data_IF_164143643533
#
_entry.id   IF_164143643533
#
_cell.length_a   1.000
_cell.length_b   1.000
_cell.length_c   1.000
_cell.angle_alpha   90.00
_cell.angle_beta   90.00
_cell.angle_gamma   90.00
#
_symmetry.space_group_name_H-M   'P 1'
#
loop_
_entity.id
_entity.type
_entity.pdbx_description
1 polymer ?
#
# COMPACT_ATOMS: atom_id res chain seq x y z
N UNK A 1 -17.70 -22.20 5.20
CA UNK A 1 -19.25 -21.90 5.20
C UNK A 1 -19.77 -20.87 5.09
N UNK A 2 -20.74 -20.25 4.05
CA UNK A 2 -21.46 -19.10 3.47
C UNK A 2 -22.32 -18.67 4.38
N UNK A 3 -22.65 -17.59 5.08
CA UNK A 3 -23.72 -17.00 5.83
C UNK A 3 -24.39 -16.36 4.53
N UNK A 4 -25.75 -15.97 5.06
CA UNK A 4 -26.73 -14.96 4.04
C UNK A 4 -26.36 -13.99 4.11
N UNK A 5 -26.48 -13.46 2.89
CA UNK A 5 -26.39 -11.67 2.34
C UNK A 5 -24.70 -11.38 2.86
N UNK A 6 -23.99 -11.80 3.95
CA UNK A 6 -22.62 -11.53 3.97
C UNK A 6 -21.31 -12.75 3.14
N UNK A 7 -21.97 -13.58 3.19
CA UNK A 7 -20.89 -14.35 2.73
C UNK A 7 -20.03 -14.84 3.11
N UNK A 8 -18.80 -15.05 3.17
CA UNK A 8 -17.85 -15.49 4.02
C UNK A 8 -16.66 -14.06 4.93
N UNK A 9 -17.22 -12.87 4.56
CA UNK A 9 -17.31 -11.95 5.18
C UNK A 9 -16.53 -11.80 6.85
N UNK A 10 -17.47 -12.92 7.68
CA UNK A 10 -17.34 -12.87 8.75
C UNK A 10 -16.26 -13.98 8.97
N UNK A 11 -15.72 -14.38 8.22
CA UNK A 11 -14.44 -15.01 8.66
C UNK A 11 -12.93 -14.29 8.61
N UNK A 12 -13.05 -13.00 7.77
CA UNK A 12 -11.86 -12.58 7.62
C UNK A 12 -11.61 -11.32 9.08
N UNK A 13 -10.57 -12.35 9.78
CA UNK A 13 -9.84 -10.86 10.88
C UNK A 13 -9.34 -9.70 10.14
N UNK A 14 -9.99 -8.70 10.79
CA UNK A 14 -10.27 -7.27 10.50
C UNK A 14 -8.82 -6.38 10.58
N UNK A 15 -7.78 -7.23 11.20
CA UNK A 15 -6.78 -6.39 12.28
C UNK A 15 -5.55 -7.55 10.94
N UNK A 16 -5.86 -8.56 11.08
CA UNK A 16 -4.46 -9.40 9.85
C UNK A 16 -5.49 -10.06 9.18
N UNK A 17 -6.05 -9.87 7.94
CA UNK A 17 -6.63 -10.58 7.27
C UNK A 17 -6.21 -11.78 6.77
N UNK A 18 -4.75 -11.43 6.47
CA UNK A 18 -3.78 -12.36 5.84
C UNK A 18 -4.08 -13.60 6.61
N UNK A 19 -3.58 -14.06 7.27
CA UNK A 19 -3.69 -14.95 8.47
C UNK A 19 -5.13 -15.59 8.11
N UNK A 20 -6.37 -14.88 7.87
CA UNK A 20 -7.36 -15.77 7.53
C UNK A 20 -7.41 -16.66 6.32
N UNK A 21 -6.64 -15.89 5.31
CA UNK A 21 -6.37 -16.80 4.11
C UNK A 21 -5.59 -17.58 4.17
N UNK A 22 -4.15 -17.22 4.74
CA UNK A 22 -3.44 -18.61 4.54
C UNK A 22 -3.38 -19.90 5.69
N UNK A 23 -4.60 -20.07 6.91
CA UNK A 23 -5.39 -21.03 7.32
C UNK A 23 -6.92 -21.72 6.71
N UNK A 24 -7.17 -20.91 5.70
CA UNK A 24 -8.37 -20.97 4.32
C UNK A 24 -7.32 -21.88 3.82
N UNK A 25 -6.24 -21.49 3.43
CA UNK A 25 -5.49 -22.55 2.40
C UNK A 25 -5.02 -23.77 2.52
N UNK A 26 -4.74 -24.20 4.20
CA UNK A 26 -3.97 -25.19 4.72
C UNK A 26 -5.28 -26.01 4.83
N UNK A 27 -6.65 -24.93 5.17
CA UNK A 27 -7.65 -26.32 5.51
C UNK A 27 -8.73 -26.41 4.08
N UNK A 28 -8.63 -25.96 3.03
CA UNK A 28 -9.51 -26.11 2.10
C UNK A 28 -8.53 -26.54 0.76
N UNK A 29 -7.37 -26.36 1.13
CA UNK A 29 -6.15 -26.52 -0.42
C UNK A 29 -5.44 -25.43 -1.01
N UNK A 30 -4.94 -25.37 -1.98
CA UNK A 30 -4.13 -24.98 -3.05
C UNK A 30 -5.13 -23.69 -3.66
N UNK A 31 -6.20 -23.99 -3.68
CA UNK A 31 -7.16 -23.25 -4.56
C UNK A 31 -8.53 -23.26 -4.08
N UNK A 32 -8.97 -21.45 -3.83
CA UNK A 32 -10.70 -22.02 -2.73
C UNK A 32 -11.23 -20.91 -3.37
N UNK A 33 -12.83 -20.79 -3.13
CA UNK A 33 -13.74 -19.54 -3.36
C UNK A 33 -13.61 -18.48 -2.16
N UNK A 34 -14.04 -17.66 -2.34
CA UNK A 34 -14.68 -16.43 -1.21
C UNK A 34 -15.84 -15.85 -1.56
N UNK A 35 -16.95 -15.71 -1.33
CA UNK A 35 -17.83 -15.22 -1.49
C UNK A 35 -17.99 -13.75 -0.75
N UNK A 36 -18.37 -12.57 -0.83
CA UNK A 36 -18.67 -11.16 -0.36
C UNK A 36 -20.23 -10.56 -0.87
N UNK A 37 -20.42 -9.68 -0.12
CA UNK A 37 -21.85 -9.20 0.09
C UNK A 37 -21.80 -8.64 -1.27
N UNK A 38 -23.01 -8.24 -2.05
CA UNK A 38 -22.77 -7.19 -3.23
C UNK A 38 -22.50 -8.82 -4.40
N UNK A 39 -22.91 -9.52 -4.82
CA UNK A 39 -22.12 -10.76 -5.79
C UNK A 39 -20.78 -11.07 -6.16
N UNK A 40 -20.31 -10.58 -4.75
CA UNK A 40 -18.53 -10.57 -5.03
C UNK A 40 -18.01 -12.39 -4.34
N UNK A 41 -17.58 -11.93 -5.87
CA UNK A 41 -16.80 -13.53 -5.77
C UNK A 41 -15.05 -14.00 -5.81
N UNK A 42 -14.24 -14.27 -4.72
CA UNK A 42 -12.67 -14.27 -4.78
C UNK A 42 -11.89 -15.56 -5.02
N UNK A 43 -11.52 -15.86 -5.99
CA UNK A 43 -10.62 -17.13 -6.22
C UNK A 43 -9.32 -17.20 -5.27
N UNK A 44 -8.74 -17.66 -4.79
CA UNK A 44 -7.20 -17.51 -3.93
C UNK A 44 -6.52 -18.88 -4.37
N UNK A 45 -5.50 -18.60 -5.01
CA UNK A 45 -4.58 -19.23 -5.10
C UNK A 45 -3.52 -19.34 -4.40
N UNK A 46 -3.03 -20.06 -3.75
CA UNK A 46 -2.25 -20.70 -2.80
C UNK A 46 -0.81 -21.53 -3.10
N UNK A 47 -0.56 -22.20 -4.57
CA UNK A 47 0.83 -23.14 -4.74
C UNK A 47 1.33 -22.31 -6.09
N UNK A 48 2.49 -22.86 -5.80
CA UNK A 48 3.25 -22.85 -7.22
C UNK A 48 3.00 -23.06 -8.64
N UNK A 49 2.28 -24.33 -8.77
CA UNK A 49 2.19 -24.44 -9.93
C UNK A 49 0.42 -23.50 -10.57
N UNK A 50 -0.12 -23.29 -9.60
CA UNK A 50 -1.47 -22.73 -10.08
C UNK A 50 -1.23 -21.49 -10.29
N UNK A 51 -0.34 -21.14 -9.30
CA UNK A 51 0.56 -19.67 -9.32
C UNK A 51 0.74 -19.01 -11.19
N UNK A 52 1.50 -19.99 -11.18
CA UNK A 52 2.34 -19.98 -12.36
C UNK A 52 1.49 -19.90 -13.76
N UNK A 53 0.50 -20.56 -13.89
CA UNK A 53 -0.75 -20.86 -14.45
C UNK A 53 -1.58 -19.30 -14.69
N UNK A 54 -2.06 -18.81 -13.69
CA UNK A 54 -2.54 -17.51 -13.85
C UNK A 54 -1.97 -16.73 -13.82
N UNK A 55 -0.58 -16.74 -13.76
CA UNK A 55 0.81 -15.47 -14.69
C UNK A 55 1.25 -15.14 -15.88
N UNK A 56 0.46 -16.53 -16.59
CA UNK A 56 -0.15 -16.75 -18.23
C UNK A 56 -0.41 -15.24 -18.68
N UNK A 57 0.27 -14.02 -19.02
CA UNK A 57 -0.44 -12.85 -19.58
C UNK A 57 -1.07 -13.03 -20.79
N UNK A 58 -1.50 -14.20 -21.67
CA UNK A 58 -2.09 -14.58 -22.50
C UNK A 58 -3.70 -15.11 -22.10
N UNK A 59 -3.60 -15.43 -20.84
CA UNK A 59 -5.20 -15.87 -20.35
C UNK A 59 -5.35 -14.79 -19.05
N UNK A 60 -4.61 -14.46 -18.39
CA UNK A 60 -4.85 -13.54 -17.24
C UNK A 60 -4.35 -12.09 -17.64
N UNK A 61 -5.14 -10.94 -16.78
CA UNK A 61 -4.20 -9.81 -16.89
C UNK A 61 -4.78 -9.13 -15.36
N UNK A 62 -3.72 -7.88 -15.08
CA UNK A 62 -4.11 -7.20 -13.84
C UNK A 62 -4.94 -6.47 -13.67
N UNK A 63 -6.23 -6.99 -12.61
CA UNK A 63 -7.64 -6.60 -12.35
C UNK A 63 -7.45 -5.70 -11.19
N UNK A 64 -7.16 -3.86 -11.34
CA UNK A 64 -7.54 -3.26 -10.11
C UNK A 64 -8.98 -3.40 -9.27
N UNK A 65 -8.80 -3.84 -8.49
CA UNK A 65 -9.92 -3.95 -7.02
C UNK A 65 -9.84 -4.05 -6.08
N UNK A 66 -10.56 -3.06 -5.46
CA UNK A 66 -10.87 -3.29 -4.07
C UNK A 66 -10.03 -2.07 -3.62
N UNK A 67 -8.87 -2.03 -2.80
CA UNK A 67 -8.16 -1.24 -2.11
C UNK A 67 -7.57 -0.48 -3.19
N UNK A 68 -7.09 -0.58 -4.57
CA UNK A 68 -7.06 -0.64 -5.73
C UNK A 68 -7.83 0.87 -6.29
N UNK A 69 -9.02 -0.01 -6.55
CA UNK A 69 -10.50 0.91 -6.56
C UNK A 69 -10.34 2.09 -6.35
N UNK A 70 -9.96 2.32 -4.78
CA UNK A 70 -10.29 3.67 -4.14
C UNK A 70 -8.87 4.12 -4.47
N UNK A 71 -7.92 3.65 -3.84
CA UNK A 71 -6.73 4.67 -4.71
C UNK A 71 -6.61 5.25 -5.53
N UNK A 72 -7.08 4.69 -7.03
CA UNK A 72 -7.65 5.53 -7.79
C UNK A 72 -8.40 6.57 -7.81
N UNK A 73 -9.15 7.35 -6.80
CA UNK A 73 -9.46 7.87 -6.65
C UNK A 73 -8.66 9.61 -6.52
N UNK A 74 -7.35 8.99 -5.73
CA UNK A 74 -6.32 10.14 -6.12
C UNK A 74 -5.45 9.97 -7.52
N UNK A 75 -4.96 8.86 -7.54
CA UNK A 75 -3.49 8.81 -8.38
C UNK A 75 -4.19 8.70 -9.81
N UNK A 76 -5.37 8.42 -9.98
CA UNK A 76 -6.51 8.14 -11.87
C UNK A 76 -5.29 7.18 -12.50
N UNK A 77 -5.48 7.28 -13.58
CA UNK A 77 -4.92 5.97 -14.68
C UNK A 77 -3.42 5.63 -14.64
N UNK A 78 -2.55 6.31 -13.43
CA UNK A 78 -1.39 6.31 -12.95
C UNK A 78 -0.51 4.35 -13.28
N UNK A 79 0.45 4.04 -12.99
CA UNK A 79 0.79 2.74 -13.63
C UNK A 79 0.72 1.88 -12.55
N UNK A 80 0.08 2.11 -11.42
CA UNK A 80 -0.64 1.12 -10.40
C UNK A 80 -1.85 0.87 -10.39
N UNK A 81 -2.66 1.77 -10.81
CA UNK A 81 -4.38 1.58 -10.53
C UNK A 81 -4.99 1.64 -12.03
N UNK A 82 -4.44 1.76 -13.20
CA UNK A 82 -5.08 1.48 -14.51
C UNK A 82 -5.42 0.40 -14.96
N UNK A 83 -6.72 0.64 -15.08
CA UNK A 83 -7.25 -0.49 -16.28
C UNK A 83 -7.01 -1.37 -16.98
N UNK A 84 -6.94 -2.56 -17.50
CA UNK A 84 -6.68 -3.12 -18.62
C UNK A 84 -7.25 -2.41 -19.65
N UNK A 85 -6.23 -2.45 -20.49
CA UNK A 85 -6.92 -1.47 -22.14
C UNK A 85 -6.52 0.18 -21.94
N UNK A 86 -6.44 0.50 -20.57
CA UNK A 86 -5.84 1.96 -20.99
C UNK A 86 -4.69 2.00 -21.65
N UNK A 87 -5.04 3.10 -22.70
CA UNK A 87 -3.68 3.70 -23.07
C UNK A 87 -2.53 4.48 -22.75
N UNK A 88 -3.16 5.44 -21.41
CA UNK A 88 -1.97 5.83 -20.55
C UNK A 88 -0.91 4.96 -19.73
N UNK A 89 -1.79 4.16 -19.76
CA UNK A 89 -0.77 2.80 -19.10
C UNK A 89 0.60 2.19 -19.75
N UNK A 90 0.31 2.32 -21.04
CA UNK A 90 0.90 1.99 -22.04
C UNK A 90 2.16 2.89 -22.23
N UNK A 91 1.70 4.19 -22.57
CA UNK A 91 2.67 5.05 -22.79
C UNK A 91 3.63 5.59 -21.70
N UNK A 92 2.87 5.59 -20.60
CA UNK A 92 3.70 5.97 -19.17
C UNK A 92 4.43 4.41 -18.88
N UNK A 93 4.23 3.69 -18.70
CA UNK A 93 5.71 2.80 -18.83
C UNK A 93 6.44 2.39 -19.83
N UNK A 94 6.23 2.53 -21.17
CA UNK A 94 7.47 3.27 -21.98
C UNK A 94 8.52 3.77 -21.20
N UNK A 95 7.82 5.32 -21.19
CA UNK A 95 8.42 6.58 -20.93
C UNK A 95 9.49 5.86 -19.77
N UNK A 96 8.57 5.56 -18.24
CA UNK A 96 9.64 5.05 -17.04
C UNK A 96 10.11 4.29 -17.05
N UNK A 97 10.10 2.84 -17.79
CA UNK A 97 10.73 1.89 -17.49
C UNK A 97 12.31 1.58 -17.97
N UNK A 98 12.33 2.66 -18.40
CA UNK A 98 14.39 2.87 -18.51
C UNK A 98 14.71 3.47 -17.69
N UNK A 99 13.91 4.11 -16.53
CA UNK A 99 14.39 4.66 -15.33
C UNK A 99 14.58 4.08 -14.46
N UNK A 100 13.99 2.77 -14.09
CA UNK A 100 14.65 1.62 -13.47
C UNK A 100 15.36 0.53 -13.81
N UNK A 101 16.23 0.76 -14.72
CA UNK A 101 17.33 0.18 -15.45
C UNK A 101 18.42 -0.06 -14.33
N UNK A 102 19.15 -1.29 -14.15
CA UNK A 102 20.11 -1.33 -13.39
C UNK A 102 21.24 0.07 -13.28
N UNK A 103 21.32 0.54 -14.09
CA UNK A 103 22.46 1.74 -14.02
C UNK A 103 21.89 2.84 -14.07
N UNK A 104 20.37 3.43 -14.18
CA UNK A 104 19.94 4.68 -13.29
C UNK A 104 19.47 4.40 -11.66
N UNK A 105 18.86 2.72 -11.46
CA UNK A 105 19.45 2.63 -10.16
C UNK A 105 20.85 2.73 -9.48
N UNK A 106 21.91 2.23 -9.99
CA UNK A 106 23.06 2.60 -9.38
C UNK A 106 23.37 3.97 -9.30
N UNK A 107 22.67 5.18 -10.08
CA UNK A 107 22.56 6.46 -9.93
C UNK A 107 22.01 7.07 -8.92
N UNK A 108 21.30 6.68 -8.31
CA UNK A 108 20.17 7.21 -6.87
C UNK A 108 20.88 6.49 -6.00
N UNK A 109 22.18 6.03 -6.09
CA UNK A 109 22.70 5.29 -4.61
C UNK A 109 23.21 6.67 -3.70
N UNK A 110 23.93 7.20 -4.39
CA UNK A 110 24.60 8.99 -3.90
C UNK A 110 23.29 9.32 -3.19
N UNK A 111 22.17 10.00 -3.61
CA UNK A 111 20.81 9.92 -2.89
C UNK A 111 20.64 9.25 -1.69
N UNK A 112 20.25 7.81 -1.93
CA UNK A 112 19.88 6.81 -1.22
C UNK A 112 20.37 6.67 0.55
N UNK A 113 22.26 6.62 0.00
CA UNK A 113 23.14 6.68 0.96
C UNK A 113 22.79 8.37 1.75
N UNK A 114 22.43 9.09 1.23
CA UNK A 114 21.94 10.18 2.02
C UNK A 114 21.05 10.47 2.46
N UNK A 115 20.00 10.12 2.84
CA UNK A 115 19.03 9.77 2.88
C UNK A 115 18.75 8.86 4.40
N UNK A 116 19.97 7.23 4.06
CA UNK A 116 20.18 6.29 4.69
C UNK A 116 20.93 6.97 6.11
N UNK A 117 21.97 7.97 5.89
CA UNK A 117 22.95 8.71 6.45
C UNK A 117 21.92 9.71 7.49
N UNK A 118 21.06 10.14 7.13
CA UNK A 118 20.29 10.82 8.40
C UNK A 118 19.32 10.01 9.00
N UNK A 119 19.07 9.06 8.76
CA UNK A 119 18.32 7.99 9.43
C UNK A 119 18.87 7.61 10.62
N UNK A 120 20.64 7.25 10.31
CA UNK A 120 21.41 6.64 11.53
C UNK A 120 21.82 7.96 12.67
N UNK A 121 22.18 9.05 11.69
CA UNK A 121 22.23 10.36 12.95
C UNK A 121 21.11 10.44 13.65
N UNK A 122 20.07 10.36 13.37
CA UNK A 122 18.67 10.77 14.08
C UNK A 122 18.68 9.20 15.14
N UNK A 123 19.36 8.10 15.05
CA UNK A 123 18.68 7.90 16.27
C UNK A 123 20.49 7.35 16.53
N UNK A 124 21.36 7.94 16.18
CA UNK A 124 22.92 8.34 17.28
C UNK A 124 22.46 9.26 18.13
N UNK A 125 22.02 10.32 17.67
CA UNK A 125 21.60 11.02 18.61
C UNK A 125 20.27 11.16 19.50
N UNK A 126 19.36 10.05 19.57
CA UNK A 126 18.51 9.80 20.00
C UNK A 126 18.86 8.63 21.08
N UNK A 127 19.99 8.35 20.59
CA UNK A 127 20.75 6.90 21.76
C UNK A 127 21.79 7.89 22.93
N UNK A 128 22.22 9.24 22.35
CA UNK A 128 23.26 9.74 22.88
C UNK A 128 23.01 10.52 24.30
N UNK A 129 21.91 11.34 23.66
CA UNK A 129 20.92 12.46 23.93
C UNK A 129 20.14 12.43 25.25
N UNK A 130 20.27 12.93 26.64
CA UNK A 130 19.68 12.93 27.32
C UNK A 130 17.81 13.52 26.88
N UNK A 131 17.69 14.55 25.61
CA UNK A 131 16.20 15.02 24.79
C UNK A 131 15.35 13.55 24.87
N UNK A 132 15.48 12.09 24.70
CA UNK A 132 14.79 11.01 24.68
C UNK A 132 15.04 10.34 25.99
N UNK A 133 15.84 10.71 26.55
CA UNK A 133 15.94 9.10 27.82
C UNK A 133 16.86 8.29 27.26
N UNK A 134 17.28 7.63 28.66
CA UNK A 134 17.72 6.25 28.04
C UNK A 134 17.04 4.96 27.84
N UNK A 135 15.45 5.43 28.15
CA UNK A 135 14.84 4.31 27.63
C UNK A 135 13.79 4.61 26.14
N UNK A 136 14.23 5.50 25.56
CA UNK A 136 13.95 5.57 23.90
C UNK A 136 13.80 4.71 23.20
N UNK A 137 12.21 4.45 22.91
CA UNK A 137 12.24 3.28 21.66
C UNK A 137 12.19 3.94 20.64
N UNK A 138 12.64 3.44 19.58
CA UNK A 138 12.69 3.47 18.20
C UNK A 138 11.60 3.43 17.54
N UNK A 139 10.42 3.81 16.96
CA UNK A 139 9.57 3.38 16.07
C UNK A 139 10.35 3.38 14.50
N UNK A 140 10.27 2.11 14.55
CA UNK A 140 11.07 1.38 13.32
C UNK A 140 10.12 1.87 12.29
N UNK A 141 8.56 1.78 12.01
CA UNK A 141 7.67 1.58 11.57
C UNK A 141 7.47 3.02 10.64
N UNK A 142 7.80 3.95 11.77
CA UNK A 142 7.99 5.60 11.48
C UNK A 142 8.66 6.34 10.38
N UNK A 143 10.03 5.54 11.07
CA UNK A 143 11.10 6.10 10.50
C UNK A 143 11.70 5.03 9.48
N UNK A 144 11.59 4.12 8.81
CA UNK A 144 11.33 3.43 7.68
C UNK A 144 9.93 3.84 6.83
N UNK A 145 9.18 4.34 7.37
CA UNK A 145 8.36 5.55 6.42
C UNK A 145 8.97 6.65 5.84
N UNK A 146 9.45 7.50 7.55
CA UNK A 146 9.96 8.75 6.80
C UNK A 146 11.39 8.11 5.79
N UNK A 147 12.55 7.37 5.95
CA UNK A 147 13.14 6.81 4.79
C UNK A 147 12.73 6.66 3.55
N UNK A 148 12.00 6.17 3.37
CA UNK A 148 11.73 5.86 1.95
C UNK A 148 10.68 6.79 1.46
N UNK A 149 9.80 7.52 2.10
CA UNK A 149 9.28 8.65 1.49
C UNK A 149 10.47 10.11 0.74
N UNK A 150 11.15 10.48 1.58
CA UNK A 150 12.32 11.17 1.36
C UNK A 150 12.94 10.52 0.36
N UNK A 151 13.46 9.11 0.32
CA UNK A 151 14.15 8.59 -0.29
C UNK A 151 13.71 8.57 -1.96
N UNK A 152 12.10 7.85 -2.17
CA UNK A 152 11.24 8.48 -3.37
C UNK A 152 11.84 9.64 -3.62
N UNK A 153 11.03 11.03 -2.65
CA UNK A 153 11.59 12.51 -3.41
C UNK A 153 12.01 12.76 -3.80
N UNK A 154 13.58 12.62 -3.09
CA UNK A 154 14.73 12.55 -3.78
C UNK A 154 15.32 12.43 -4.83
N UNK A 155 15.31 10.95 -4.79
CA UNK A 155 15.38 10.14 -5.95
C UNK A 155 14.77 10.21 -7.57
N UNK A 156 13.72 10.19 -7.30
CA UNK A 156 12.48 10.52 -8.17
C UNK A 156 12.09 12.02 -8.78
N UNK A 157 12.18 12.87 -7.64
CA UNK A 157 11.81 14.47 -8.15
C UNK A 157 12.78 15.55 -7.65
N UNK A 158 13.70 15.07 -7.01
CA UNK A 158 15.08 15.82 -6.55
C UNK A 158 14.79 17.01 -5.30
N UNK A 159 13.46 16.41 -4.98
CA UNK A 159 12.62 17.09 -3.91
C UNK A 159 13.42 16.44 -2.23
N UNK A 160 13.22 17.43 -1.23
CA UNK A 160 13.88 16.76 -0.13
C UNK A 160 12.46 17.65 0.36
N UNK A 161 12.02 16.33 1.26
CA UNK A 161 11.02 16.45 2.21
C UNK A 161 11.11 16.92 3.94
N UNK A 162 12.82 16.53 4.07
CA UNK A 162 13.38 16.65 5.34
C UNK A 162 12.82 15.93 6.39
N UNK A 163 12.04 14.81 6.02
CA UNK A 163 11.07 14.38 6.93
C UNK A 163 11.97 13.83 8.82
N UNK A 164 13.30 13.76 8.72
CA UNK A 164 13.71 13.58 9.72
C UNK A 164 14.37 14.97 10.61
N UNK A 165 14.50 16.71 10.27
CA UNK A 165 14.69 17.46 10.69
C UNK A 165 13.35 17.72 11.70
N UNK A 166 12.06 16.97 11.89
CA UNK A 166 11.04 17.29 12.79
C UNK A 166 10.29 15.97 13.38
N UNK A 167 10.21 16.39 14.57
CA UNK A 167 9.42 15.47 15.48
C UNK A 167 8.00 14.73 15.11
N UNK A 168 7.16 15.82 14.28
CA UNK A 168 6.31 15.64 13.49
C UNK A 168 6.32 15.05 12.18
N UNK A 169 5.87 13.94 11.64
CA UNK A 169 5.83 13.71 10.05
C UNK A 169 5.00 14.63 9.30
N UNK A 170 5.61 14.75 8.32
CA UNK A 170 5.36 15.81 7.06
C UNK A 170 3.88 15.44 7.05
N UNK A 171 3.15 17.19 6.81
CA UNK A 171 2.14 16.47 6.48
C UNK A 171 1.60 15.74 5.22
N UNK A 172 2.41 15.97 4.52
CA UNK A 172 1.90 14.94 2.84
C UNK A 172 2.23 13.40 3.44
N UNK A 173 3.08 13.46 4.07
CA UNK A 173 3.35 11.73 4.48
C UNK A 173 2.48 11.02 5.19
N UNK A 174 1.85 11.85 6.21
CA UNK A 174 0.63 12.06 7.39
C UNK A 174 -0.89 11.18 6.53
N UNK A 175 -0.95 12.63 5.56
CA UNK A 175 -2.17 12.53 4.80
C UNK A 175 -2.26 11.64 3.92
N UNK A 176 -0.89 11.02 3.45
CA UNK A 176 -0.62 9.78 2.33
C UNK A 176 -1.02 8.24 2.84
N UNK A 177 -0.48 8.49 4.09
CA UNK A 177 -0.51 6.89 4.87
C UNK A 177 -2.13 7.18 5.10
N UNK A 178 -3.15 8.23 6.08
CA UNK A 178 -3.87 8.09 6.13
C UNK A 178 -5.28 8.03 5.03
N UNK A 179 -5.10 8.53 4.27
CA UNK A 179 -5.41 7.94 3.02
C UNK A 179 -5.62 6.72 2.84
N UNK A 180 -4.38 5.98 2.40
CA UNK A 180 -3.99 4.57 2.22
C UNK A 180 -4.79 3.31 2.48
N UNK A 181 -4.82 3.85 4.36
CA UNK A 181 -5.48 3.22 5.56
C UNK A 181 -7.00 3.06 4.81
N UNK A 182 -7.74 4.40 4.86
CA UNK A 182 -8.80 4.40 4.59
C UNK A 182 -9.19 4.00 2.98
N UNK A 183 -8.69 3.63 2.41
CA UNK A 183 -8.62 3.33 0.46
C UNK A 183 -8.92 1.37 1.23
N UNK A 184 -7.81 1.02 2.40
CA UNK A 184 -8.05 -0.20 2.45
C UNK A 184 -9.54 -0.54 3.57
N UNK A 185 -9.56 0.08 4.40
CA UNK A 185 -10.98 0.16 4.98
C UNK A 185 -12.28 0.31 4.35
N UNK A 186 -12.15 0.97 3.07
CA UNK A 186 -13.09 0.90 2.31
C UNK A 186 -13.38 -0.19 1.41
N UNK A 187 -12.42 -1.08 0.94
CA UNK A 187 -12.96 -1.57 0.32
C UNK A 187 -13.36 -3.00 1.09
N UNK A 188 -13.42 -3.22 2.40
CA UNK A 188 -13.63 -4.33 3.16
C UNK A 188 -15.35 -3.88 3.10
N UNK A 189 -16.01 -2.20 3.64
CA UNK A 189 -16.95 -2.36 3.82
C UNK A 189 -17.98 -2.30 2.94
N UNK A 190 -19.10 -3.33 3.52
CA UNK A 190 -19.97 -3.22 2.20
C UNK A 190 -21.11 -2.10 1.81
N UNK A 191 -20.96 -2.06 0.76
CA UNK A 191 -21.49 -1.13 0.11
C UNK A 191 -22.78 0.05 0.54
N UNK A 192 -23.57 -0.83 1.48
CA UNK A 192 -24.63 -0.27 2.81
C UNK A 192 -24.48 0.58 3.81
N UNK A 193 -23.14 -0.13 4.22
CA UNK A 193 -22.43 1.01 5.44
C UNK A 193 -21.57 2.29 5.15
N UNK A 194 -20.83 2.51 3.97
CA UNK A 194 -19.82 3.48 3.40
C UNK A 194 -20.60 4.83 3.28
N UNK A 195 -21.75 5.02 3.34
CA UNK A 195 -22.42 6.69 2.92
C UNK A 195 -23.14 6.86 4.59
N UNK A 196 -23.46 6.20 5.36
CA UNK A 196 -23.93 6.78 6.51
C UNK A 196 -23.14 6.77 8.26
N UNK A 197 -22.41 5.58 8.01
CA UNK A 197 -21.74 5.54 9.40
C UNK A 197 -20.45 5.50 9.12
N UNK A 198 -19.74 6.27 8.37
CA UNK A 198 -18.80 6.79 8.00
C UNK A 198 -18.10 7.87 7.78
N UNK A 199 -19.12 9.12 8.43
CA UNK A 199 -19.16 10.52 7.47
C UNK A 199 -17.95 11.30 7.96
N UNK A 200 -17.37 10.92 9.24
CA UNK A 200 -15.81 11.96 9.29
C UNK A 200 -14.85 11.25 8.65
N UNK A 201 -14.81 9.76 8.81
CA UNK A 201 -14.00 8.96 7.52
C UNK A 201 -14.02 9.56 6.68
N UNK A 202 -14.90 9.65 5.97
CA UNK A 202 -15.24 10.36 4.29
C UNK A 202 -14.93 11.43 4.77
N UNK A 203 -15.47 12.72 5.49
CA UNK A 203 -14.95 13.96 5.53
C UNK A 203 -13.33 13.73 5.31
N UNK A 204 -12.52 13.20 5.99
CA UNK A 204 -11.27 12.89 6.21
C UNK A 204 -10.64 12.26 4.77
N UNK A 205 -11.43 11.50 4.28
CA UNK A 205 -10.99 11.16 3.09
C UNK A 205 -10.47 11.67 2.03
N UNK A 206 -11.55 12.42 1.71
CA UNK A 206 -11.79 14.38 0.92
C UNK A 206 -10.43 14.65 1.38
N UNK A 207 -10.36 15.60 2.76
CA UNK A 207 -9.48 16.13 2.68
C UNK A 207 -8.18 15.70 2.47
N UNK A 208 -7.40 14.43 3.01
CA UNK A 208 -6.39 13.89 2.70
C UNK A 208 -5.93 13.74 1.13
N UNK A 209 -6.93 13.79 0.44
CA UNK A 209 -6.92 13.66 -1.23
C UNK A 209 -6.53 15.19 -1.68
N UNK A 210 -6.76 15.79 -1.55
CA UNK A 210 -6.73 17.69 -1.65
C UNK A 210 -4.50 18.22 -1.11
#
# INVERSE_FOLDING_TARGET
PTLPIIGNAHLIDKEVPINTYLNLAKKYGPIYQLTFPGPRTSIFVCNHELVDQVCDQKRFVKNPKGALKEVRHLVGDGLFTAYPGEATWGIAHRILIGGFGPAKIKGMFGPMVDIASQLVSKWEVSATYILFGPDHVIDATEDFTRLTFDTITLCAMSYRLNSFYSLETVPFVKAMGDYLVECGNRAMRPGFVQNYLSHSANVKFEEDKK
#
